data_IF_841819183689
#
_entry.id   IF_841819183689
#
_cell.length_a   1.000
_cell.length_b   1.000
_cell.length_c   1.000
_cell.angle_alpha   90.00
_cell.angle_beta   90.00
_cell.angle_gamma   90.00
#
_symmetry.space_group_name_H-M   'P 1'
#
loop_
_entity.id
_entity.type
_entity.pdbx_description
1 polymer ?
#
# COMPACT_ATOMS: atom_id res chain seq x y z
N UNK A 1 -16.53 26.86 16.13
CA UNK A 1 -17.92 26.72 15.08
C UNK A 1 -18.49 25.37 15.79
N UNK A 2 -20.10 25.15 15.58
CA UNK A 2 -20.89 24.38 15.69
C UNK A 2 -20.15 22.82 15.80
N UNK A 3 -20.16 22.31 17.52
CA UNK A 3 -20.87 20.85 17.02
C UNK A 3 -22.11 20.71 17.27
N UNK A 4 -22.86 20.38 16.00
CA UNK A 4 -24.02 19.82 16.49
C UNK A 4 -24.45 18.81 16.64
N UNK A 5 -25.52 18.19 17.46
CA UNK A 5 -26.17 16.57 17.39
C UNK A 5 -26.02 15.40 15.48
N UNK A 6 -25.78 16.36 14.72
CA UNK A 6 -26.27 16.02 13.64
C UNK A 6 -24.72 15.80 12.66
N UNK A 7 -23.59 15.54 13.25
CA UNK A 7 -22.41 15.56 12.68
C UNK A 7 -22.17 13.72 11.91
N UNK A 8 -23.42 13.79 11.52
CA UNK A 8 -23.84 12.40 10.87
C UNK A 8 -22.66 11.84 9.76
N UNK A 9 -21.43 11.32 9.90
CA UNK A 9 -20.33 10.49 9.28
C UNK A 9 -19.43 11.52 9.33
N UNK A 10 -18.73 11.07 9.94
CA UNK A 10 -16.74 11.52 10.05
C UNK A 10 -16.36 10.21 8.95
N UNK A 11 -16.02 10.75 7.80
CA UNK A 11 -15.90 9.28 7.27
C UNK A 11 -13.90 8.82 7.61
N UNK A 12 -14.27 7.52 7.64
CA UNK A 12 -12.93 6.98 8.30
C UNK A 12 -12.52 6.34 7.31
N UNK A 13 -10.90 6.81 6.98
CA UNK A 13 -9.67 6.10 6.09
C UNK A 13 -8.97 5.30 7.00
N UNK A 14 -8.51 3.64 6.37
CA UNK A 14 -7.93 3.43 7.27
C UNK A 14 -6.80 2.87 6.57
N UNK A 15 -5.19 2.97 6.95
CA UNK A 15 -4.30 2.71 6.11
C UNK A 15 -3.28 1.44 6.71
N UNK A 16 -3.38 0.56 6.62
CA UNK A 16 -2.71 -0.75 7.15
C UNK A 16 -1.67 -0.96 6.21
N UNK A 17 -0.19 -0.62 7.23
CA UNK A 17 1.13 -1.31 6.88
C UNK A 17 0.88 -2.34 7.48
N UNK A 18 2.24 -3.05 7.53
CA UNK A 18 2.60 -5.01 7.95
C UNK A 18 3.71 -5.20 8.83
N UNK A 19 4.13 -4.12 9.49
CA UNK A 19 4.33 -4.25 10.94
C UNK A 19 3.21 -5.00 12.13
N UNK A 20 3.89 -5.38 12.68
CA UNK A 20 3.93 -6.46 13.89
C UNK A 20 2.52 -6.33 14.68
N UNK A 21 2.13 -4.81 14.76
CA UNK A 21 1.22 -4.20 15.96
C UNK A 21 -0.24 -4.39 14.97
N UNK A 22 -0.07 -4.93 13.66
CA UNK A 22 -1.21 -4.97 12.94
C UNK A 22 -2.08 -6.26 13.38
N UNK A 23 -1.23 -7.39 13.97
CA UNK A 23 -1.96 -8.57 14.46
C UNK A 23 -2.89 -8.36 15.49
N UNK A 24 -2.81 -7.41 15.97
CA UNK A 24 -3.96 -7.36 17.15
C UNK A 24 -4.92 -6.24 16.66
N UNK A 25 -4.89 -6.06 15.49
CA UNK A 25 -6.10 -5.50 14.76
C UNK A 25 -7.21 -6.69 13.62
N UNK A 26 -8.58 -6.54 13.73
CA UNK A 26 -9.52 -7.38 12.90
C UNK A 26 -9.68 -6.31 12.13
N UNK A 27 -9.13 -6.31 10.74
CA UNK A 27 -9.27 -5.60 9.37
C UNK A 27 -11.25 -5.70 9.00
N UNK A 28 -12.05 -6.72 9.32
CA UNK A 28 -13.30 -6.71 9.22
C UNK A 28 -13.87 -6.32 10.27
N UNK A 29 -13.49 -5.59 11.26
CA UNK A 29 -14.30 -4.72 12.13
C UNK A 29 -13.73 -3.23 12.02
N UNK A 30 -13.30 -3.01 11.05
CA UNK A 30 -13.18 -1.67 10.51
C UNK A 30 -14.31 -1.07 9.91
N UNK A 31 -14.71 0.56 10.71
CA UNK A 31 -15.88 0.98 10.25
C UNK A 31 -15.13 1.93 9.22
N UNK A 32 -15.17 1.66 8.23
CA UNK A 32 -14.66 2.94 7.10
C UNK A 32 -13.92 2.03 6.05
N UNK A 33 -13.26 2.87 5.16
CA UNK A 33 -12.49 2.46 4.14
C UNK A 33 -11.20 1.75 4.35
N UNK A 34 -10.85 0.89 4.11
CA UNK A 34 -9.31 0.15 4.32
C UNK A 34 -8.96 -0.17 3.13
N UNK A 35 -7.73 0.86 3.37
CA UNK A 35 -6.21 0.40 2.18
C UNK A 35 -5.33 -0.32 2.81
N UNK A 36 -4.82 -1.21 1.94
CA UNK A 36 -4.09 -2.01 2.54
C UNK A 36 -2.72 -2.29 1.61
N UNK A 37 -1.65 -2.57 1.98
CA UNK A 37 -0.48 -2.43 1.27
C UNK A 37 0.22 -3.72 0.90
N UNK A 38 1.01 -4.24 -0.04
CA UNK A 38 1.65 -5.59 -0.63
C UNK A 38 0.89 -6.65 -0.18
N UNK A 39 1.60 -7.60 0.94
CA UNK A 39 0.85 -8.42 0.83
C UNK A 39 -0.25 -8.93 1.97
N UNK A 40 -0.81 -8.06 2.19
CA UNK A 40 -2.23 -7.73 2.96
C UNK A 40 -3.07 -8.62 2.28
N UNK A 41 -3.63 -8.60 1.03
CA UNK A 41 -4.23 -9.83 0.30
C UNK A 41 -4.62 -11.15 0.89
N UNK A 42 -3.18 -11.35 1.23
CA UNK A 42 -3.12 -13.14 2.01
C UNK A 42 -4.14 -13.14 3.24
N UNK A 43 -3.89 -12.32 3.62
CA UNK A 43 -4.79 -12.61 5.05
C UNK A 43 -6.01 -12.14 4.81
N UNK A 44 -6.72 -11.00 4.21
CA UNK A 44 -8.24 -10.01 4.42
C UNK A 44 -7.92 -9.39 3.05
N UNK A 45 -9.20 -9.16 2.52
CA UNK A 45 -9.43 -8.31 1.38
C UNK A 45 -9.76 -6.70 1.73
N UNK A 46 -8.87 -6.02 1.28
CA UNK A 46 -9.13 -4.50 1.61
C UNK A 46 -10.08 -3.81 0.52
N UNK A 47 -10.40 -3.02 0.84
CA UNK A 47 -11.29 -1.96 -0.31
C UNK A 47 -10.32 -2.03 -1.47
N UNK A 48 -9.04 -0.94 -0.61
CA UNK A 48 -7.99 -0.63 -2.13
C UNK A 48 -6.57 -1.27 -1.25
N UNK A 49 -5.89 -1.64 -2.28
CA UNK A 49 -4.44 -2.00 -2.33
C UNK A 49 -3.36 -1.62 -3.09
N UNK A 50 -2.08 -1.18 -2.43
CA UNK A 50 -1.32 -0.60 -3.22
C UNK A 50 -0.16 -1.28 -3.51
N UNK A 51 0.65 -1.62 -4.30
CA UNK A 51 1.96 -1.99 -4.39
C UNK A 51 2.80 -1.58 -5.71
N UNK A 52 4.35 -1.67 -5.46
CA UNK A 52 5.13 -1.02 -5.88
C UNK A 52 5.94 -2.56 -6.62
N UNK A 53 6.07 -3.70 -5.75
CA UNK A 53 6.86 -4.65 -6.19
C UNK A 53 6.48 -5.28 -7.28
N UNK A 54 7.43 -5.40 -8.46
CA UNK A 54 6.60 -6.21 -9.39
C UNK A 54 6.29 -8.02 -9.39
N UNK A 55 6.95 -8.49 -8.34
CA UNK A 55 6.40 -10.06 -8.02
C UNK A 55 5.49 -9.86 -7.04
N UNK A 56 4.91 -9.08 -6.07
CA UNK A 56 3.73 -8.67 -5.17
C UNK A 56 2.44 -7.91 -6.00
N UNK A 57 3.02 -7.25 -7.12
CA UNK A 57 1.62 -7.13 -7.98
C UNK A 57 1.34 -8.48 -8.80
N UNK A 58 2.15 -8.95 -9.09
CA UNK A 58 1.97 -10.50 -10.36
C UNK A 58 1.20 -11.49 -9.19
N UNK A 59 1.80 -11.42 -7.79
CA UNK A 59 0.65 -12.40 -6.96
C UNK A 59 -0.43 -12.05 -6.74
N UNK A 60 -0.95 -10.90 -6.40
CA UNK A 60 -2.27 -10.04 -6.66
C UNK A 60 -2.94 -10.23 -7.64
N UNK A 61 -2.64 -10.07 -9.16
CA UNK A 61 -3.14 -10.37 -9.87
C UNK A 61 -3.32 -11.68 -10.25
N UNK A 62 -2.25 -12.76 -9.79
CA UNK A 62 -3.02 -14.24 -9.84
C UNK A 62 -3.95 -14.49 -9.09
N UNK A 63 -4.01 -13.71 -7.71
CA UNK A 63 -5.01 -14.31 -6.74
C UNK A 63 -6.32 -13.86 -7.09
N UNK A 64 -6.42 -13.40 -8.42
CA UNK A 64 -7.94 -12.94 -8.39
C UNK A 64 -8.82 -11.45 -7.78
N UNK A 65 -7.75 -10.50 -7.38
CA UNK A 65 -8.58 -9.33 -6.44
C UNK A 65 -8.81 -8.94 -7.14
N UNK A 66 -9.96 -8.55 -6.74
CA UNK A 66 -11.23 -7.64 -7.52
C UNK A 66 -11.45 -6.66 -6.84
N UNK A 67 -10.52 -5.84 -6.05
CA UNK A 67 -10.96 -4.35 -5.39
C UNK A 67 -10.04 -3.50 -6.44
N UNK A 68 -10.03 -1.99 -5.71
CA UNK A 68 -9.45 -0.75 -6.42
C UNK A 68 -7.73 -1.40 -6.25
N UNK A 69 -7.03 -1.37 -7.20
CA UNK A 69 -5.41 -1.47 -7.36
C UNK A 69 -5.18 -0.22 -7.23
N UNK A 70 -4.15 0.48 -6.74
CA UNK A 70 -3.09 1.26 -6.75
C UNK A 70 -1.31 0.47 -7.06
N UNK A 71 -0.96 0.75 -8.48
CA UNK A 71 0.05 -0.38 -8.84
C UNK A 71 1.46 0.63 -9.36
N UNK A 72 2.55 0.73 -9.20
CA UNK A 72 3.48 1.28 -9.52
C UNK A 72 3.46 2.73 -9.96
N UNK A 73 4.51 3.55 -9.67
CA UNK A 73 4.41 5.13 -10.11
C UNK A 73 3.57 5.68 -11.44
N UNK A 74 4.47 4.57 -12.16
CA UNK A 74 3.56 5.54 -13.85
C UNK A 74 4.11 4.20 -14.71
N UNK A 75 4.26 3.06 -14.62
CA UNK A 75 4.18 2.07 -15.37
C UNK A 75 3.50 0.61 -15.81
N UNK A 76 2.31 0.99 -14.83
CA UNK A 76 0.82 0.52 -15.02
C UNK A 76 0.41 0.62 -16.56
N UNK A 77 1.04 0.40 -18.08
CA UNK A 77 0.21 0.66 -19.06
C UNK A 77 0.05 -1.08 -19.82
N UNK A 78 -1.79 -0.98 -20.04
CA UNK A 78 -2.00 -1.70 -20.81
C UNK A 78 -0.96 -2.34 -22.12
N UNK A 79 -1.02 -3.64 -22.96
CA UNK A 79 -0.11 -3.81 -23.75
C UNK A 79 -1.31 -4.61 -24.31
N UNK A 80 -1.82 -4.64 -25.57
CA UNK A 80 -2.83 -5.54 -26.06
C UNK A 80 -2.28 -7.20 -26.56
N UNK A 81 -2.52 -7.85 -27.00
CA UNK A 81 -1.98 -9.51 -26.82
C UNK A 81 -1.31 -9.42 -27.81
N UNK A 82 -1.93 -8.54 -29.24
CA UNK A 82 -1.11 -8.69 -30.94
C UNK A 82 0.58 -8.51 -30.50
N UNK A 83 0.54 -7.52 -29.37
CA UNK A 83 2.19 -7.09 -29.58
C UNK A 83 2.88 -8.01 -28.57
N UNK A 84 2.35 -9.19 -28.08
CA UNK A 84 3.16 -10.16 -27.20
C UNK A 84 4.28 -10.34 -27.34
N UNK A 85 4.30 -11.02 -28.57
CA UNK A 85 5.38 -12.10 -29.46
C UNK A 85 6.66 -10.83 -29.75
N UNK A 86 6.30 -9.66 -29.58
CA UNK A 86 7.47 -8.35 -29.85
C UNK A 86 7.86 -8.33 -28.62
N UNK A 87 7.48 -8.42 -27.38
CA UNK A 87 7.73 -7.87 -26.05
C UNK A 87 8.22 -8.59 -25.79
N UNK A 88 7.79 -10.29 -25.38
CA UNK A 88 8.70 -11.40 -25.10
C UNK A 88 10.13 -11.83 -25.36
N UNK A 89 11.02 -11.78 -24.79
CA UNK A 89 12.22 -12.31 -25.04
C UNK A 89 12.63 -13.27 -23.96
N UNK A 90 12.13 -14.10 -23.29
CA UNK A 90 12.15 -15.18 -22.60
C UNK A 90 12.65 -15.34 -21.13
N UNK A 91 12.94 -14.01 -20.63
CA UNK A 91 13.48 -13.87 -19.56
C UNK A 91 12.24 -13.28 -18.57
N UNK A 92 11.61 -13.45 -18.95
CA UNK A 92 10.27 -12.78 -17.59
C UNK A 92 9.60 -14.00 -17.37
N UNK A 93 9.11 -12.81 -15.98
CA UNK A 93 8.33 -14.37 -15.55
C UNK A 93 6.72 -13.70 -15.91
N UNK A 94 5.86 -14.96 -15.99
CA UNK A 94 4.96 -14.59 -16.66
C UNK A 94 3.51 -15.26 -15.82
N UNK A 95 2.90 -14.38 -15.57
CA UNK A 95 1.33 -15.14 -14.78
C UNK A 95 0.19 -15.67 -16.07
N UNK A 96 -0.61 -16.43 -15.13
CA UNK A 96 -1.01 -17.54 -16.02
C UNK A 96 -2.17 -16.53 -16.66
N UNK A 97 -2.15 -16.86 -17.60
CA UNK A 97 -3.44 -16.23 -18.78
C UNK A 97 -4.32 -16.78 -18.80
N UNK A 98 -5.57 -15.86 -18.14
CA UNK A 98 -6.64 -16.27 -18.19
C UNK A 98 -7.69 -16.45 -18.88
N UNK A 99 -9.24 -17.08 -19.24
CA UNK A 99 -10.25 -16.52 -20.40
C UNK A 99 -10.20 -15.30 -20.22
N UNK A 100 -10.17 -14.60 -21.35
CA UNK A 100 -10.93 -13.25 -21.45
C UNK A 100 -9.64 -11.67 -20.81
N UNK A 101 -8.53 -12.80 -20.88
CA UNK A 101 -6.98 -12.13 -21.04
C UNK A 101 -6.81 -11.64 -22.61
N UNK A 102 -7.27 -10.20 -22.51
CA UNK A 102 -6.75 -10.00 -24.27
C UNK A 102 -5.61 -8.79 -23.40
N UNK A 103 -5.15 -8.42 -22.79
CA UNK A 103 -4.12 -7.43 -22.65
C UNK A 103 -3.03 -7.75 -21.57
N UNK A 104 -2.07 -7.20 -21.22
CA UNK A 104 -0.74 -7.50 -20.53
C UNK A 104 -0.24 -6.23 -20.23
N UNK A 105 0.22 -6.32 -18.92
CA UNK A 105 1.18 -5.51 -18.62
C UNK A 105 2.97 -5.99 -18.62
N UNK A 106 3.97 -5.15 -19.04
CA UNK A 106 5.07 -5.72 -18.79
C UNK A 106 5.84 -4.34 -17.79
N UNK A 107 6.34 -4.80 -16.65
CA UNK A 107 6.76 -4.35 -15.63
C UNK A 107 8.53 -4.90 -15.03
N UNK A 108 8.80 -3.78 -14.67
CA UNK A 108 10.48 -4.88 -13.55
C UNK A 108 10.09 -4.26 -12.92
N UNK A 109 10.84 -4.94 -11.81
CA UNK A 109 11.06 -4.55 -9.97
C UNK A 109 12.21 -5.53 -9.31
N UNK A 110 12.50 -5.33 -8.63
CA UNK A 110 13.21 -6.21 -7.82
C UNK A 110 12.70 -7.08 -6.82
N UNK A 111 13.50 -8.07 -6.57
CA UNK A 111 12.85 -9.00 -6.06
C UNK A 111 13.52 -9.63 -4.96
N UNK A 112 13.40 -10.32 -4.03
CA UNK A 112 14.00 -10.74 -2.93
C UNK A 112 15.56 -11.58 -3.22
N UNK A 113 16.35 -11.42 -2.62
CA UNK A 113 18.59 -11.76 -3.02
C UNK A 113 18.41 -11.31 -4.59
N UNK A 114 17.69 -10.69 -4.89
CA UNK A 114 18.27 -10.28 -6.97
C UNK A 114 18.98 -8.74 -6.83
N UNK A 115 19.78 -8.66 -7.32
CA UNK A 115 20.57 -7.42 -7.71
C UNK A 115 20.40 -6.84 -8.25
N UNK A 116 19.16 -7.72 -9.61
CA UNK A 116 18.96 -7.00 -11.02
C UNK A 116 17.67 -7.50 -10.57
N UNK A 117 16.78 -6.22 -12.09
CA UNK A 117 15.41 -6.15 -11.86
C UNK A 117 14.91 -7.38 -12.86
N UNK A 118 13.87 -8.27 -12.05
CA UNK A 118 13.25 -8.90 -12.84
C UNK A 118 12.30 -8.43 -13.42
N UNK A 119 11.74 -9.03 -14.50
CA UNK A 119 10.78 -8.82 -15.44
C UNK A 119 9.21 -9.81 -15.89
N UNK A 120 8.76 -8.84 -15.67
CA UNK A 120 6.79 -9.49 -15.36
C UNK A 120 6.18 -9.07 -16.43
N UNK A 121 5.46 -10.12 -17.17
CA UNK A 121 4.47 -10.14 -18.35
C UNK A 121 3.37 -10.54 -17.30
N UNK A 122 2.25 -9.76 -17.02
CA UNK A 122 0.88 -9.59 -16.11
C UNK A 122 0.11 -9.57 -16.71
N UNK A 123 -0.78 -11.01 -17.16
CA UNK A 123 -1.83 -10.69 -18.36
C UNK A 123 -3.24 -10.25 -17.67
N UNK A 124 -3.81 -9.43 -18.16
CA UNK A 124 -4.98 -9.02 -17.36
C UNK A 124 -6.59 -9.25 -18.33
N UNK A 125 -7.55 -8.83 -18.22
CA UNK A 125 -8.06 -8.73 -19.22
C UNK A 125 -8.49 -7.07 -18.85
N UNK A 126 -8.98 -6.86 -19.98
CA UNK A 126 -9.05 -5.15 -20.59
C UNK A 126 -10.18 -4.66 -19.34
N UNK A 127 -11.30 -5.23 -18.92
CA UNK A 127 -12.22 -4.98 -17.87
C UNK A 127 -11.10 -4.55 -16.22
N UNK A 128 -10.40 -5.22 -16.20
CA UNK A 128 -9.22 -4.56 -15.32
C UNK A 128 -9.08 -3.37 -15.19
N UNK A 129 -8.59 -2.64 -16.37
CA UNK A 129 -8.34 -1.51 -16.76
C UNK A 129 -8.66 -0.49 -15.83
N UNK A 130 -9.90 -0.51 -15.59
CA UNK A 130 -10.56 0.67 -14.95
C UNK A 130 -10.71 0.56 -13.31
N UNK A 131 -9.94 -0.45 -12.22
CA UNK A 131 -9.64 -0.92 -11.37
C UNK A 131 -8.07 -0.74 -10.85
N UNK A 132 -7.38 -0.18 -11.98
CA UNK A 132 -5.80 -0.75 -11.55
C UNK A 132 -5.32 0.98 -11.88
N UNK A 133 -4.84 1.65 -10.82
CA UNK A 133 -4.13 2.79 -11.79
C UNK A 133 -2.71 2.89 -10.88
N UNK A 134 -2.28 4.21 -11.66
CA UNK A 134 -0.97 4.04 -11.37
C UNK A 134 -0.51 4.56 -9.61
N UNK A 135 -0.01 4.61 -8.72
CA UNK A 135 0.07 4.98 -7.48
C UNK A 135 0.50 6.95 -7.95
N UNK A 136 1.49 7.24 -8.95
CA UNK A 136 2.30 8.52 -9.71
C UNK A 136 3.49 8.67 -8.99
N UNK A 137 3.89 9.59 -10.04
CA UNK A 137 5.62 9.41 -10.00
C UNK A 137 6.15 10.76 -8.81
N UNK A 138 4.53 11.39 -8.01
CA UNK A 138 5.07 12.73 -6.69
C UNK A 138 5.55 11.50 -5.28
N UNK A 139 5.17 10.17 -5.23
CA UNK A 139 5.56 9.57 -4.43
C UNK A 139 6.98 8.39 -5.01
N UNK A 140 7.40 8.69 -6.07
CA UNK A 140 8.66 7.84 -6.48
C UNK A 140 10.00 7.85 -5.41
N UNK A 141 10.02 6.30 -4.96
CA UNK A 141 10.95 5.93 -3.98
C UNK A 141 10.60 5.82 -2.62
N UNK A 142 9.41 6.13 -2.98
CA UNK A 142 8.49 5.83 -0.73
C UNK A 142 8.09 4.36 -1.18
N UNK A 143 7.82 3.88 0.10
CA UNK A 143 7.81 2.55 0.42
C UNK A 143 5.96 2.47 0.47
N UNK A 144 5.51 1.13 -0.39
CA UNK A 144 4.56 0.98 -0.89
C UNK A 144 3.54 1.75 0.64
N UNK A 145 3.67 1.19 1.96
CA UNK A 145 2.68 1.58 2.87
C UNK A 145 2.42 2.99 3.32
N UNK A 146 3.64 4.03 3.22
CA UNK A 146 3.81 5.57 2.78
C UNK A 146 2.99 5.90 1.54
N UNK A 147 2.96 5.21 0.61
CA UNK A 147 2.82 5.63 -0.35
C UNK A 147 1.10 5.36 -0.41
N UNK A 148 0.63 4.56 0.03
CA UNK A 148 -0.69 3.95 0.07
C UNK A 148 -1.23 5.03 1.18
N UNK A 149 -0.62 6.03 2.13
CA UNK A 149 -1.34 7.02 2.89
C UNK A 149 -1.12 8.33 1.83
N UNK A 150 -0.43 8.54 1.58
CA UNK A 150 -0.89 9.17 0.51
C UNK A 150 -1.72 9.23 -0.83
N UNK A 151 -1.58 8.14 -0.70
CA UNK A 151 -3.51 7.55 -2.05
C UNK A 151 -4.40 7.97 -1.03
N UNK A 152 -4.64 7.20 0.21
CA UNK A 152 -5.93 7.74 1.17
C UNK A 152 -6.30 9.31 1.06
N UNK A 153 -4.89 10.03 1.49
CA UNK A 153 -5.25 11.45 1.34
C UNK A 153 -5.66 12.36 0.36
N UNK A 154 -5.54 11.39 -1.14
CA UNK A 154 -5.47 12.00 -2.55
C UNK A 154 -7.03 12.12 -2.97
N UNK A 155 -7.34 10.38 -2.47
CA UNK A 155 -8.03 10.05 -3.61
C UNK A 155 -9.36 9.76 -2.53
N UNK A 156 -9.07 9.43 -1.02
CA UNK A 156 -10.33 8.84 -0.22
C UNK A 156 -10.45 9.78 0.95
N UNK A 157 -10.02 10.65 0.45
CA UNK A 157 -10.19 12.16 1.24
C UNK A 157 -10.94 13.25 1.08
N UNK A 158 -11.78 13.85 1.39
CA UNK A 158 -12.60 15.24 0.94
C UNK A 158 -13.03 16.14 1.58
N UNK A 159 -12.81 16.16 2.62
CA UNK A 159 -13.56 17.03 3.83
C UNK A 159 -12.37 17.26 5.09
N UNK A 160 -12.41 18.44 5.65
CA UNK A 160 -11.55 18.83 6.52
C UNK A 160 -11.82 18.44 8.25
N UNK A 161 -12.28 17.30 7.94
CA UNK A 161 -13.13 16.74 9.49
C UNK A 161 -12.59 14.90 9.48
N UNK A 162 -12.15 14.51 8.21
CA UNK A 162 -11.83 13.09 8.18
C UNK A 162 -10.77 12.48 9.09
N UNK A 163 -10.84 11.17 9.41
CA UNK A 163 -9.93 10.48 10.31
C UNK A 163 -9.57 9.53 9.31
N UNK A 164 -7.97 9.68 8.97
CA UNK A 164 -7.02 8.63 8.70
C UNK A 164 -6.32 8.04 9.94
N UNK A 165 -6.44 6.23 10.31
CA UNK A 165 -6.07 5.80 10.99
C UNK A 165 -4.51 5.28 10.42
N UNK A 166 -3.34 5.21 11.09
CA UNK A 166 -2.03 4.82 10.33
C UNK A 166 -2.24 3.34 11.42
N UNK A 167 -2.34 2.33 11.14
CA UNK A 167 -2.37 0.59 11.53
C UNK A 167 -1.05 0.18 10.89
N UNK A 168 -0.14 -0.25 11.99
CA UNK A 168 1.05 -1.07 11.19
C UNK A 168 2.08 -0.77 11.00
N UNK A 169 1.87 0.25 11.52
CA UNK A 169 3.44 1.13 11.10
C UNK A 169 4.87 1.45 11.97
N UNK A 170 4.91 0.24 12.26
CA UNK A 170 5.84 -0.34 13.49
C UNK A 170 7.72 -0.13 13.03
N UNK A 171 7.78 1.54 13.15
CA UNK A 171 9.25 2.06 12.47
C UNK A 171 10.10 2.38 13.88
N UNK A 172 10.01 1.85 15.07
CA UNK A 172 10.92 1.77 15.59
C UNK A 172 11.44 1.02 16.01
N UNK A 173 12.26 0.35 15.10
CA UNK A 173 13.15 -1.13 15.36
C UNK A 173 14.64 -0.58 14.47
N UNK A 174 15.61 -1.67 14.74
CA UNK A 174 16.51 -1.61 13.98
C UNK A 174 16.76 -2.50 13.17
N UNK A 175 15.98 -3.72 13.31
CA UNK A 175 15.98 -4.55 12.30
C UNK A 175 14.47 -5.01 11.89
N UNK A 176 14.48 -5.66 10.67
CA UNK A 176 13.34 -5.95 9.48
C UNK A 176 11.97 -6.78 10.23
N UNK A 177 11.06 -5.93 10.57
CA UNK A 177 9.88 -6.33 11.41
C UNK A 177 9.05 -6.18 10.07
N UNK A 178 8.31 -6.96 9.90
CA UNK A 178 7.51 -7.33 9.33
C UNK A 178 6.29 -8.52 9.73
N UNK A 179 4.88 -8.86 9.34
CA UNK A 179 4.46 -9.83 9.02
C UNK A 179 4.49 -11.02 8.22
N UNK A 180 4.96 -10.36 7.36
CA UNK A 180 5.54 -11.23 6.28
C UNK A 180 7.17 -11.41 5.98
N UNK A 181 7.81 -11.10 7.11
CA UNK A 181 8.84 -11.83 6.61
C UNK A 181 9.26 -13.13 6.89
N UNK A 182 10.42 -13.29 6.04
CA UNK A 182 10.72 -14.64 5.25
C UNK A 182 10.09 -15.37 4.43
N UNK A 183 8.73 -14.86 4.46
CA UNK A 183 7.77 -15.24 2.84
C UNK A 183 8.54 -14.47 1.13
N UNK A 184 7.83 -14.93 -0.38
CA UNK A 184 8.55 -14.79 -0.57
C UNK A 184 7.84 -13.58 -0.98
N UNK A 185 9.07 -12.71 -2.01
CA UNK A 185 8.87 -10.91 -2.14
C UNK A 185 9.38 -10.02 -1.14
N UNK A 186 9.54 -10.74 0.59
CA UNK A 186 9.71 -10.09 1.24
C UNK A 186 10.82 -10.16 1.99
N UNK A 187 11.98 -9.45 2.87
CA UNK A 187 12.89 -9.72 3.06
C UNK A 187 13.40 -10.64 4.60
N UNK A 188 14.36 -10.91 4.59
CA UNK A 188 14.71 -11.73 5.58
C UNK A 188 14.46 -10.99 7.27
N UNK A 189 13.95 -11.68 8.49
CA UNK A 189 14.46 -10.87 9.85
C UNK A 189 15.56 -10.19 10.20
N UNK A 190 16.64 -10.60 9.99
CA UNK A 190 18.25 -10.36 10.00
C UNK A 190 18.32 -9.06 9.31
N UNK A 191 17.51 -8.28 8.38
CA UNK A 191 17.84 -7.22 7.51
C UNK A 191 17.62 -5.85 8.56
N UNK A 192 19.02 -5.26 8.72
CA UNK A 192 19.11 -3.99 9.13
C UNK A 192 18.08 -2.59 8.51
N UNK A 193 17.31 -2.10 9.04
CA UNK A 193 15.89 -1.84 8.97
C UNK A 193 15.99 0.21 9.19
N UNK A 194 16.69 0.55 10.13
CA UNK A 194 16.98 1.99 10.95
C UNK A 194 16.40 2.75 10.09
N UNK A 195 17.75 2.63 9.31
CA UNK A 195 17.82 4.16 8.64
C UNK A 195 16.46 4.17 7.12
N UNK A 196 15.65 3.01 6.84
CA UNK A 196 14.63 3.00 6.28
C UNK A 196 13.57 3.23 7.16
N UNK A 197 13.03 2.51 8.42
CA UNK A 197 12.50 3.03 9.10
C UNK A 197 12.40 4.82 9.18
N UNK A 198 13.84 5.29 9.94
CA UNK A 198 13.80 6.32 9.90
C UNK A 198 13.04 7.83 8.45
N UNK A 199 13.28 6.83 7.11
CA UNK A 199 12.75 7.44 6.04
C UNK A 199 11.46 6.97 5.58
N UNK A 200 10.87 6.10 6.14
CA UNK A 200 9.55 5.67 6.00
C UNK A 200 8.51 6.97 6.97
N UNK A 201 9.22 7.23 8.08
CA UNK A 201 8.53 8.02 9.58
C UNK A 201 8.86 9.14 8.64
N UNK A 202 9.79 9.73 7.83
CA UNK A 202 9.57 11.06 7.21
C UNK A 202 8.85 10.94 6.10
N UNK A 203 8.38 10.40 5.69
CA UNK A 203 7.36 10.17 4.03
C UNK A 203 5.75 10.53 4.86
N UNK A 204 5.70 9.48 6.25
CA UNK A 204 4.41 9.92 6.94
C UNK A 204 4.60 11.32 7.30
N UNK A 205 5.52 11.87 7.79
CA UNK A 205 5.26 13.22 8.77
C UNK A 205 5.08 14.21 7.42
N UNK A 206 5.61 14.04 6.13
CA UNK A 206 5.40 14.66 4.87
C UNK A 206 4.01 14.91 4.44
N UNK A 207 3.10 13.68 4.84
CA UNK A 207 1.56 13.19 4.16
C UNK A 207 1.53 14.11 5.06
N UNK A 208 1.26 14.32 6.27
CA UNK A 208 0.73 14.76 7.71
C UNK A 208 0.61 16.47 7.36
N UNK A 209 1.66 16.91 6.76
CA UNK A 209 2.34 18.28 7.13
C UNK A 209 1.50 19.04 5.53
N UNK A 210 1.46 18.18 4.56
CA UNK A 210 0.91 18.36 3.22
C UNK A 210 -0.70 18.62 3.14
N UNK A 211 -1.52 17.83 4.49
CA UNK A 211 -2.89 17.62 4.50
C UNK A 211 -3.27 17.78 5.82
N UNK A 212 -3.25 19.39 6.39
CA UNK A 212 -3.32 20.14 7.70
C UNK A 212 -4.91 20.04 8.25
N UNK A 213 -5.84 20.06 6.93
CA UNK A 213 -7.42 19.93 7.23
C UNK A 213 -7.58 18.26 7.53
N UNK A 214 -7.24 17.61 7.57
CA UNK A 214 -7.04 15.84 8.09
C UNK A 214 -6.70 15.78 9.35
N UNK A 215 -7.34 14.71 10.17
CA UNK A 215 -6.95 14.26 11.48
C UNK A 215 -6.03 12.98 11.10
N UNK A 216 -4.62 12.72 11.74
CA UNK A 216 -4.08 11.30 11.47
C UNK A 216 -3.94 10.83 12.72
N UNK A 217 -4.53 9.80 12.93
CA UNK A 217 -4.14 9.09 14.27
C UNK A 217 -3.50 7.47 13.90
N UNK A 218 -1.88 8.14 14.52
CA UNK A 218 -1.05 6.79 14.45
C UNK A 218 -1.21 5.80 15.71
N UNK A 219 -1.88 4.68 15.17
CA UNK A 219 -2.25 3.37 16.08
C UNK A 219 -1.16 2.97 16.58
N UNK A 220 -0.90 2.61 18.03
CA UNK A 220 0.11 1.84 18.60
C UNK A 220 1.88 2.27 17.85
N UNK A 221 1.63 3.78 18.32
CA UNK A 221 3.07 4.24 17.53
C UNK A 221 3.97 3.61 18.76
N UNK A 222 5.20 3.11 18.70
CA UNK A 222 6.06 2.48 19.49
C UNK A 222 7.11 3.25 19.89
N UNK A 223 7.57 4.37 19.21
CA UNK A 223 8.57 5.65 19.46
C UNK A 223 8.48 6.57 20.84
N UNK A 224 9.82 6.69 21.13
CA UNK A 224 9.89 7.88 22.61
C UNK A 224 9.83 8.74 21.96
N UNK A 225 9.48 9.56 20.92
CA UNK A 225 9.54 10.71 20.31
C UNK A 225 8.20 11.03 19.46
N UNK A 226 7.17 10.91 19.90
CA UNK A 226 6.39 11.27 18.77
C UNK A 226 5.96 12.28 18.09
N UNK A 227 5.84 12.69 17.05
CA UNK A 227 6.45 13.93 16.49
C UNK A 227 5.09 14.65 17.43
N UNK A 228 5.51 16.24 17.10
CA UNK A 228 4.34 17.23 17.68
C UNK A 228 3.78 17.90 16.37
N UNK A 229 2.74 17.21 15.57
CA UNK A 229 2.13 17.91 14.71
C UNK A 229 0.81 18.35 15.48
N UNK A 230 0.03 19.40 14.63
CA UNK A 230 -1.36 20.05 15.31
C UNK A 230 -2.41 19.36 14.74
N UNK A 231 -2.01 18.02 14.10
CA UNK A 231 -3.05 17.33 13.16
C UNK A 231 -2.74 15.72 13.34
N UNK A 232 -1.74 15.40 14.26
CA UNK A 232 -1.46 14.26 14.61
C UNK A 232 -1.51 13.79 15.86
N UNK A 233 -1.86 12.70 15.82
CA UNK A 233 -2.16 12.22 17.22
C UNK A 233 -2.16 10.33 17.35
N UNK A 234 -1.78 9.76 18.53
CA UNK A 234 -1.26 8.96 18.63
C UNK A 234 -2.56 8.09 19.65
N UNK A 235 -2.73 7.04 19.81
CA UNK A 235 -4.24 5.70 20.04
C UNK A 235 -3.65 4.39 20.17
N UNK A 236 -4.31 3.79 21.03
CA UNK A 236 -4.14 2.74 21.59
C UNK A 236 -5.04 1.65 20.46
N UNK A 237 -4.77 0.63 19.94
CA UNK A 237 -5.52 -0.17 19.08
C UNK A 237 -7.14 -0.39 19.70
N UNK A 238 -6.99 -0.41 21.35
CA UNK A 238 -8.84 -0.71 22.23
C UNK A 238 -9.41 0.80 21.96
N UNK A 239 -8.45 1.70 21.08
CA UNK A 239 -9.58 3.29 20.99
C UNK A 239 -10.17 3.44 19.47
N UNK A 240 -10.18 2.52 18.98
CA UNK A 240 -10.53 2.75 17.17
C UNK A 240 -11.80 2.06 16.66
#
# INVERSE_FOLDING_TARGET
MYEGPDAQGIDKVFVLGNGPSRKNIDPSKLDGTVIGCNACYRDFTPDVICAHDAGIISDIVDSGFDGTCYFTHDSWNLLPAEVYSTVKNGSEIETKRKAGDNNFVYISGLDKNVELPQRYIIWVSEQMEHKIKNIGTEVMGWSTGTSALHIACRDYTCNDYEKVYILGFDHDNDYYDNIYTDSEHYFGKDREMRDEYYKWTKQIIKVVEEHPALQFIWVNYCGDNFPKLPNLFSRDETQI
#
